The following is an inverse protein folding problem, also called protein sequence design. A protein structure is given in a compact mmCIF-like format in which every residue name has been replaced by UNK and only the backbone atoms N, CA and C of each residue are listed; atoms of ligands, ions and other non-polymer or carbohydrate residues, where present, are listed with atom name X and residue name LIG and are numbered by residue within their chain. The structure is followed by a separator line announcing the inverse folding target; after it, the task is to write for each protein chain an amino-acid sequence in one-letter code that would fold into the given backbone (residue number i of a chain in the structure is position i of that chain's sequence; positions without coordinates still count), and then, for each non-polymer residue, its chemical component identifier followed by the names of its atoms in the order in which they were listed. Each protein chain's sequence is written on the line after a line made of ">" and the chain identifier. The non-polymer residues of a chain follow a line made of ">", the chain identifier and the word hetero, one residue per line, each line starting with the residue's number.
data_IF_702271224767
#
_entry.id   IF_702271224767
#
_cell.length_a   1.000
_cell.length_b   1.000
_cell.length_c   1.000
_cell.angle_alpha   90.00
_cell.angle_beta   90.00
_cell.angle_gamma   90.00
#
_symmetry.space_group_name_H-M   'P 1'
#
loop_
_entity.id
_entity.type
_entity.pdbx_description
1 polymer ?
#
# COMPACT_ATOMS: atom_id res chain seq x y z
N UNK A 1 15.53 -16.84 5.94
CA UNK A 1 16.23 -15.80 5.08
C UNK A 1 16.28 -14.62 5.27
N UNK A 2 17.30 -13.71 5.57
CA UNK A 2 17.72 -12.59 5.75
C UNK A 2 17.35 -11.50 4.44
N UNK A 3 16.88 -10.95 4.06
CA UNK A 3 16.69 -10.36 2.80
C UNK A 3 17.91 -9.47 2.86
N UNK A 4 18.90 -9.30 2.04
CA UNK A 4 20.17 -8.66 2.38
C UNK A 4 19.58 -7.17 0.94
N UNK A 5 19.95 -6.38 1.05
CA UNK A 5 20.00 -5.12 0.06
C UNK A 5 21.47 -4.44 -0.23
N UNK A 6 22.11 -4.73 -1.19
CA UNK A 6 22.86 -4.19 -1.93
C UNK A 6 23.68 -2.94 -2.63
N UNK A 7 24.39 -1.89 -1.73
CA UNK A 7 24.19 -0.68 -1.86
C UNK A 7 23.87 0.11 -3.37
N UNK A 8 24.51 -0.79 -4.60
CA UNK A 8 23.74 -0.19 -5.87
C UNK A 8 22.35 -0.06 -5.58
N UNK A 9 21.22 -0.96 -5.21
CA UNK A 9 20.35 -1.03 -5.11
C UNK A 9 19.65 0.27 -4.35
N UNK A 10 20.28 0.09 -2.82
CA UNK A 10 19.64 1.97 -2.07
C UNK A 10 20.50 3.22 -3.07
N UNK A 11 21.20 3.11 -3.56
CA UNK A 11 21.81 3.73 -4.10
C UNK A 11 21.23 4.47 -5.08
N UNK A 12 20.58 3.57 -6.38
CA UNK A 12 19.01 3.42 -7.08
C UNK A 12 17.62 3.72 -6.57
N UNK A 13 17.60 3.63 -5.13
CA UNK A 13 16.12 4.25 -4.63
C UNK A 13 16.53 5.22 -4.34
N UNK A 14 17.50 5.93 -3.88
CA UNK A 14 17.72 7.29 -3.45
C UNK A 14 17.73 7.74 -4.86
N UNK A 15 18.10 7.82 -5.64
CA UNK A 15 18.10 8.56 -7.07
C UNK A 15 16.88 8.48 -7.91
N UNK A 16 16.51 6.81 -7.95
CA UNK A 16 14.96 7.17 -8.59
C UNK A 16 13.78 7.41 -7.91
N UNK A 17 14.01 7.26 -6.48
CA UNK A 17 12.84 6.90 -5.90
C UNK A 17 11.40 5.93 -5.51
N UNK A 18 11.88 5.05 -6.31
CA UNK A 18 11.04 3.78 -6.16
C UNK A 18 12.73 2.88 -6.21
N UNK A 19 12.29 1.10 -6.04
CA UNK A 19 12.90 0.20 -6.65
C UNK A 19 11.45 -1.00 -6.46
N UNK A 20 11.69 -1.97 -7.44
CA UNK A 20 11.21 -3.75 -6.78
C UNK A 20 12.10 -4.52 -6.59
N UNK A 21 11.53 -5.06 -6.07
CA UNK A 21 12.29 -6.25 -5.38
C UNK A 21 10.92 -7.93 -5.91
N UNK A 22 11.71 -8.53 -6.15
CA UNK A 22 11.32 -10.12 -6.06
C UNK A 22 11.17 -11.12 -5.68
N UNK A 23 10.56 -12.22 -5.11
CA UNK A 23 10.69 -13.30 -4.07
C UNK A 23 10.81 -12.43 -2.92
N UNK A 24 10.05 -11.54 -2.58
CA UNK A 24 9.47 -11.11 -1.37
C UNK A 24 9.03 -12.02 -0.24
N UNK A 25 7.95 -12.68 -0.98
CA UNK A 25 6.68 -13.57 -0.60
C UNK A 25 7.25 -14.84 -1.20
N UNK A 26 6.46 -15.98 -0.51
CA UNK A 26 6.60 -17.46 -1.45
C UNK A 26 4.97 -17.36 -1.60
N UNK A 27 5.50 -18.13 -3.07
CA UNK A 27 3.96 -18.04 -3.79
C UNK A 27 2.64 -18.71 -3.73
N UNK A 28 2.69 -19.26 -2.18
CA UNK A 28 1.98 -19.94 -1.26
C UNK A 28 1.54 -19.23 -0.76
N UNK A 29 2.13 -18.29 0.21
CA UNK A 29 1.64 -16.73 0.33
C UNK A 29 1.20 -15.46 -0.30
N UNK A 30 1.57 -15.40 -1.49
CA UNK A 30 0.76 -14.50 -2.41
C UNK A 30 -0.66 -14.96 -2.62
N UNK A 31 -0.72 -16.43 -3.05
CA UNK A 31 -2.05 -17.00 -3.60
C UNK A 31 -2.53 -16.86 -1.85
N UNK A 32 -2.49 -17.02 -0.55
CA UNK A 32 -3.08 -17.06 0.03
C UNK A 32 -3.81 -15.59 0.61
N UNK A 33 -2.59 -14.52 0.42
CA UNK A 33 -3.28 -13.07 0.07
C UNK A 33 -4.05 -12.97 -0.61
N UNK A 34 -4.17 -13.06 -1.77
CA UNK A 34 -5.17 -13.26 -2.79
C UNK A 34 -6.47 -13.00 -2.33
N UNK A 35 -6.54 -14.49 -2.45
CA UNK A 35 -8.16 -15.47 -2.07
C UNK A 35 -8.36 -14.96 -0.46
N UNK A 36 -7.38 -14.48 0.21
CA UNK A 36 -8.11 -13.53 1.53
C UNK A 36 -8.70 -11.93 1.03
N UNK A 37 -7.93 -11.64 0.09
CA UNK A 37 -8.68 -9.93 -0.62
C UNK A 37 -9.93 -10.53 -0.90
N UNK A 38 -9.90 -11.67 -1.67
CA UNK A 38 -10.88 -11.65 -2.37
C UNK A 38 -12.47 -12.14 -1.50
N UNK A 39 -12.78 -13.32 -0.83
CA UNK A 39 -13.09 -13.27 0.29
C UNK A 39 -13.68 -12.00 0.94
N UNK A 40 -12.63 -11.15 1.50
CA UNK A 40 -13.29 -10.03 2.45
C UNK A 40 -13.71 -8.93 0.91
N UNK A 41 -13.45 -8.70 -0.35
CA UNK A 41 -14.31 -8.32 -1.06
C UNK A 41 -15.72 -8.45 -1.63
N UNK A 42 -15.98 -10.04 -1.26
CA UNK A 42 -17.15 -10.81 -1.92
C UNK A 42 -18.20 -11.00 -0.70
N UNK A 43 -17.83 -10.87 0.15
CA UNK A 43 -18.77 -10.95 1.14
C UNK A 43 -19.92 -9.67 1.32
N UNK A 44 -19.94 -9.13 0.68
CA UNK A 44 -20.85 -8.11 0.81
C UNK A 44 -21.37 -8.12 -0.79
N UNK A 45 -22.59 -7.43 -1.10
CA UNK A 45 -22.97 -7.09 -2.70
C UNK A 45 -21.69 -5.77 -2.69
N UNK A 46 -21.31 -6.64 -4.22
CA UNK A 46 -20.64 -5.45 -5.18
C UNK A 46 -20.70 -4.21 -4.69
N UNK A 47 -19.63 -3.40 -4.01
CA UNK A 47 -19.89 -1.62 -3.74
C UNK A 47 -20.04 -1.42 -5.15
N UNK A 48 -21.13 -0.32 -4.27
CA UNK A 48 -21.64 0.73 -6.15
C UNK A 48 -19.96 0.63 -6.19
N UNK A 49 -19.95 1.28 -7.95
CA UNK A 49 -18.70 1.70 -7.87
C UNK A 49 -18.06 3.03 -7.79
N UNK A 50 -18.84 3.75 -6.73
CA UNK A 50 -18.67 5.02 -5.33
C UNK A 50 -18.15 4.41 -4.19
N UNK A 51 -18.29 3.28 -4.18
CA UNK A 51 -18.24 2.82 -2.46
C UNK A 51 -16.76 1.75 -2.39
N UNK A 52 -15.63 2.79 -2.38
CA UNK A 52 -14.45 2.40 -1.95
C UNK A 52 -14.08 1.87 -0.44
N UNK A 53 -14.68 2.19 0.40
CA UNK A 53 -14.68 1.55 1.30
C UNK A 53 -14.37 0.14 1.83
N UNK A 54 -14.88 -0.51 1.29
CA UNK A 54 -14.77 -2.13 1.26
C UNK A 54 -13.29 -2.52 0.99
N UNK A 55 -12.69 -1.57 -0.01
CA UNK A 55 -11.01 -1.57 -0.96
C UNK A 55 -10.13 -0.98 0.43
N UNK A 56 -10.10 -0.28 1.44
CA UNK A 56 -9.05 0.49 2.32
C UNK A 56 -8.98 -0.65 3.75
N UNK A 57 -7.73 -0.44 4.11
CA UNK A 57 -7.73 -0.75 5.27
C UNK A 57 -8.17 -2.53 5.55
N UNK A 58 -7.48 -3.47 4.90
CA UNK A 58 -8.12 -4.77 5.12
C UNK A 58 -7.08 -5.08 6.45
N UNK A 59 -6.09 -4.69 6.48
CA UNK A 59 -5.55 -5.56 7.68
C UNK A 59 -6.14 -5.23 9.02
N UNK A 60 -6.85 -4.24 9.09
CA UNK A 60 -8.02 -4.43 10.13
C UNK A 60 -9.07 -5.64 10.43
N UNK A 61 -9.20 -6.34 8.85
CA UNK A 61 -10.49 -7.02 8.93
C UNK A 61 -10.12 -8.03 8.89
N UNK A 62 -8.38 -8.29 8.72
CA UNK A 62 -7.61 -9.75 8.80
C UNK A 62 -6.31 -9.88 9.37
N UNK A 63 -6.27 -10.64 9.89
CA UNK A 63 -5.40 -11.07 11.02
C UNK A 63 -4.19 -11.73 9.79
N UNK A 64 -4.50 -12.42 8.94
CA UNK A 64 -3.81 -12.77 8.09
C UNK A 64 -2.91 -11.68 7.25
N UNK A 65 -3.81 -11.16 6.76
CA UNK A 65 -3.32 -9.84 6.04
C UNK A 65 -2.26 -8.83 6.55
N UNK A 66 -2.76 -8.73 8.23
CA UNK A 66 -2.03 -7.88 9.00
C UNK A 66 -0.95 -8.34 9.58
N UNK A 67 -0.80 -9.65 9.74
CA UNK A 67 0.71 -10.76 9.43
C UNK A 67 1.52 -10.63 8.66
N UNK A 68 1.19 -10.60 7.21
CA UNK A 68 2.12 -10.80 6.05
C UNK A 68 2.28 -9.17 6.02
N UNK A 69 1.34 -8.42 6.18
CA UNK A 69 2.02 -6.85 5.95
C UNK A 69 3.43 -6.60 7.33
N UNK A 70 3.20 -7.21 8.62
CA UNK A 70 4.11 -6.96 9.63
C UNK A 70 4.84 -7.98 9.48
N UNK A 71 5.56 -9.06 8.71
CA UNK A 71 6.38 -9.90 8.12
C UNK A 71 8.14 -9.48 8.85
N UNK A 72 8.76 -10.17 9.16
CA UNK A 72 10.00 -9.67 9.23
C UNK A 72 10.78 -9.43 8.30
N UNK A 73 11.13 -9.99 7.02
CA UNK A 73 11.56 -9.33 5.44
C UNK A 73 11.20 -8.51 5.60
N UNK A 74 9.73 -8.27 4.99
CA UNK A 74 8.82 -6.76 5.02
C UNK A 74 9.60 -5.43 5.65
N UNK A 75 9.34 -5.92 6.76
CA UNK A 75 10.09 -4.65 7.73
C UNK A 75 11.53 -4.40 7.10
N UNK A 76 12.14 -5.62 7.41
CA UNK A 76 13.63 -4.97 7.17
C UNK A 76 13.94 -4.06 6.04
N UNK A 77 13.44 -4.54 4.68
CA UNK A 77 13.45 -3.88 3.75
C UNK A 77 12.90 -2.53 3.93
N UNK A 78 11.66 -2.09 4.28
CA UNK A 78 11.26 -1.18 4.45
C UNK A 78 12.19 -0.23 5.74
N UNK A 79 13.16 -1.12 6.95
CA UNK A 79 13.65 -0.06 7.64
C UNK A 79 14.65 0.77 6.58
N UNK A 80 15.39 -0.26 6.28
CA UNK A 80 16.55 -0.60 5.32
C UNK A 80 16.51 0.97 4.61
N UNK A 81 15.32 0.76 3.44
CA UNK A 81 15.27 2.14 2.59
C UNK A 81 15.36 3.14 3.23
N UNK A 82 13.90 3.23 4.24
CA UNK A 82 13.68 4.08 4.61
C UNK A 82 14.42 4.86 5.85
N UNK A 83 15.90 4.63 6.61
CA UNK A 83 16.50 4.45 7.34
C UNK A 83 15.75 4.86 8.53
N UNK A 84 14.50 5.00 8.85
CA UNK A 84 13.56 5.31 10.28
C UNK A 84 13.62 4.51 10.86
N UNK A 85 13.95 4.56 12.43
CA UNK A 85 13.79 3.86 13.55
C UNK A 85 12.11 3.37 13.47
N UNK A 86 11.49 4.23 13.80
CA UNK A 86 9.81 4.11 13.98
C UNK A 86 9.26 4.49 13.01
N UNK A 87 8.34 3.70 12.54
CA UNK A 87 7.61 3.54 11.50
C UNK A 87 5.71 3.10 11.89
N UNK A 88 4.95 3.77 10.88
CA UNK A 88 3.87 2.53 11.53
C UNK A 88 2.77 2.52 9.90
N UNK A 89 2.04 1.13 10.16
CA UNK A 89 1.10 1.07 8.65
C UNK A 89 0.48 2.04 8.81
N UNK A 90 -0.08 2.46 7.83
CA UNK A 90 -1.03 3.74 7.78
C UNK A 90 -2.31 3.38 7.22
N UNK A 91 -1.72 2.95 6.43
CA UNK A 91 -3.20 1.89 5.14
C UNK A 91 -2.75 1.45 4.62
N UNK A 92 -3.59 0.29 3.94
CA UNK A 92 -3.85 -0.83 3.01
C UNK A 92 -4.76 -0.30 1.95
N UNK A 93 -4.91 -0.90 0.91
CA UNK A 93 -5.96 -0.80 -0.41
C UNK A 93 -5.93 -1.68 -1.53
N UNK A 94 -6.61 -2.24 -1.12
CA UNK A 94 -6.94 -2.93 -2.74
C UNK A 94 -7.08 -2.29 -4.25
N UNK A 95 -6.31 -2.47 -5.21
CA UNK A 95 -6.63 -2.18 -6.38
C UNK A 95 -7.16 -3.49 -7.07
N UNK A 96 -8.36 -3.50 -7.61
CA UNK A 96 -8.99 -4.23 -8.05
C UNK A 96 -9.83 -3.57 -9.49
N UNK A 97 -10.14 -4.59 -10.39
CA UNK A 97 -10.49 -3.85 -11.62
C UNK A 97 -12.42 -4.21 -12.02
N UNK A 98 -12.87 -4.21 -10.38
CA UNK A 98 -14.36 -4.42 -10.55
C UNK A 98 -14.89 -2.72 -10.29
N UNK A 99 -13.72 -2.20 -8.90
CA UNK A 99 -14.26 -1.12 -8.37
C UNK A 99 -12.86 -0.10 -8.69
N UNK A 100 -13.47 1.41 -9.25
CA UNK A 100 -12.44 2.40 -9.99
C UNK A 100 -12.05 2.87 -8.85
N UNK A 101 -10.65 3.74 -8.39
CA UNK A 101 -10.45 4.54 -7.01
C UNK A 101 -10.62 5.48 -8.26
N UNK A 102 -10.56 6.86 -7.77
CA UNK A 102 -10.69 8.07 -8.35
C UNK A 102 -9.47 8.75 -8.62
N UNK A 103 -8.00 7.66 -8.62
CA UNK A 103 -7.03 8.75 -9.20
C UNK A 103 -6.98 8.79 -10.98
N UNK A 104 -6.79 10.09 -10.55
CA UNK A 104 -7.00 10.76 -12.28
C UNK A 104 -5.74 11.42 -12.62
N UNK A 105 -4.42 11.42 -12.36
CA UNK A 105 -3.47 12.17 -12.65
C UNK A 105 -2.68 11.64 -11.75
N UNK A 106 -0.97 11.75 -12.11
CA UNK A 106 0.44 11.43 -11.68
C UNK A 106 0.69 12.46 -10.15
N UNK A 107 0.59 11.84 -9.06
CA UNK A 107 0.19 12.66 -7.84
C UNK A 107 0.83 11.69 -6.80
N UNK A 108 2.14 12.53 -5.65
CA UNK A 108 2.43 12.10 -4.58
C UNK A 108 1.59 11.28 -3.70
N UNK A 109 2.00 9.94 -2.97
CA UNK A 109 0.82 9.50 -2.21
C UNK A 109 0.04 10.71 -0.91
N UNK A 110 1.41 11.46 -0.58
CA UNK A 110 1.06 12.22 0.45
C UNK A 110 0.17 13.30 -0.03
N UNK A 111 -0.38 13.52 -1.35
CA UNK A 111 -1.45 14.39 -1.68
C UNK A 111 -2.30 13.63 -2.57
N UNK A 112 -2.46 12.73 -2.41
CA UNK A 112 -3.53 11.57 -2.72
C UNK A 112 -4.42 11.16 -1.38
N UNK A 113 -3.95 10.63 0.06
CA UNK A 113 -4.02 10.36 1.13
C UNK A 113 -3.99 11.27 2.26
N UNK A 114 -5.41 11.13 3.23
CA UNK A 114 -5.68 12.19 4.16
C UNK A 114 -4.60 11.80 5.45
N UNK A 115 -3.38 11.71 5.08
CA UNK A 115 -2.64 11.38 5.81
C UNK A 115 -0.84 12.06 6.09
N UNK A 116 -0.83 13.09 6.87
CA UNK A 116 0.43 13.74 6.86
C UNK A 116 1.49 12.86 8.01
N UNK A 117 2.85 12.90 7.08
CA UNK A 117 4.04 12.34 7.63
C UNK A 117 3.98 11.00 6.79
N UNK A 118 3.05 10.55 5.79
CA UNK A 118 3.81 9.35 4.68
C UNK A 118 4.70 9.37 4.25
N UNK A 119 5.83 8.52 4.40
CA UNK A 119 7.13 7.92 4.04
C UNK A 119 7.13 7.19 2.65
N UNK A 120 6.71 6.35 2.37
CA UNK A 120 6.77 5.16 1.68
C UNK A 120 5.76 4.52 1.27
N UNK A 121 5.56 4.18 0.35
CA UNK A 121 4.46 3.17 -0.32
C UNK A 121 4.92 1.89 -0.91
N UNK A 122 4.47 1.08 -0.73
CA UNK A 122 4.15 -0.36 -1.52
C UNK A 122 3.17 -0.86 -1.98
N UNK A 123 3.54 -1.25 -3.68
CA UNK A 123 2.63 -1.86 -4.36
C UNK A 123 3.41 -3.36 -4.51
N UNK A 124 2.29 -4.16 -4.30
CA UNK A 124 2.48 -5.69 -4.58
C UNK A 124 1.48 -6.28 -5.35
N UNK A 125 1.96 -7.18 -6.33
CA UNK A 125 1.12 -7.42 -7.84
C UNK A 125 1.11 -9.17 -7.15
N UNK A 126 -0.88 -8.48 -6.83
CA UNK A 126 -1.37 -10.39 -6.84
C UNK A 126 -1.53 -10.96 -7.38
N UNK A 127 -1.77 -10.78 -9.11
CA UNK A 127 -2.39 -11.75 -9.96
C UNK A 127 -1.27 -11.68 -10.97
N UNK A 128 -1.72 -13.11 -11.96
CA UNK A 128 -0.88 -13.51 -12.41
C UNK A 128 -0.53 -13.31 -13.98
N UNK A 129 -1.23 -12.57 -14.23
CA UNK A 129 -1.09 -11.39 -15.89
C UNK A 129 0.13 -10.57 -15.98
N UNK A 130 -0.08 -10.40 -17.19
CA UNK A 130 1.11 -9.70 -18.03
C UNK A 130 1.80 -8.81 -17.21
N UNK A 131 2.70 -8.74 -17.34
CA UNK A 131 3.55 -7.55 -16.85
C UNK A 131 3.36 -6.32 -17.78
N UNK A 132 3.12 -5.27 -16.55
CA UNK A 132 3.29 -3.98 -16.93
C UNK A 132 4.43 -3.39 -17.36
N UNK A 133 4.65 -2.74 -18.52
CA UNK A 133 5.51 -1.90 -18.94
C UNK A 133 5.90 -0.27 -18.20
N UNK A 134 5.07 -0.35 -17.19
CA UNK A 134 5.01 1.04 -16.61
C UNK A 134 5.92 0.80 -15.13
N UNK A 135 7.21 1.64 -15.47
CA UNK A 135 8.53 1.10 -14.75
C UNK A 135 8.22 1.16 -12.77
N UNK A 136 7.63 1.78 -12.77
CA UNK A 136 7.21 1.71 -11.18
C UNK A 136 6.08 0.52 -11.04
N UNK A 137 5.58 -0.11 -11.78
CA UNK A 137 4.57 -1.20 -11.07
C UNK A 137 5.27 -2.41 -11.03
N UNK A 138 5.23 -3.17 -10.03
CA UNK A 138 5.46 -4.72 -10.12
C UNK A 138 5.33 -5.18 -11.22
N UNK A 139 6.62 -5.63 -11.75
CA UNK A 139 6.50 -6.52 -13.13
C UNK A 139 5.29 -8.15 -12.72
N UNK A 140 5.60 -8.72 -11.70
CA UNK A 140 5.48 -10.62 -11.54
C UNK A 140 4.35 -10.43 -10.85
N UNK A 141 4.26 -11.31 -10.44
CA UNK A 141 3.12 -11.78 -9.43
C UNK A 141 4.29 -12.17 -8.06
N UNK A 142 3.49 -11.03 -6.71
CA UNK A 142 4.44 -11.75 -5.61
C UNK A 142 5.43 -10.35 -5.95
N UNK A 143 5.96 -9.72 -6.85
CA UNK A 143 6.76 -9.15 -6.84
C UNK A 143 6.67 -7.72 -6.26
N UNK A 144 7.22 -6.77 -5.38
CA UNK A 144 6.73 -5.16 -4.64
C UNK A 144 7.74 -4.44 -5.26
N UNK A 145 6.35 -3.37 -5.61
CA UNK A 145 7.43 -2.06 -5.53
C UNK A 145 7.52 -0.82 -4.43
N UNK A 146 8.63 -0.55 -4.16
CA UNK A 146 8.80 0.44 -2.78
C UNK A 146 9.43 1.49 -3.32
N UNK A 147 8.53 2.49 -3.32
CA UNK A 147 8.66 3.98 -3.55
C UNK A 147 8.38 5.19 -2.44
N UNK A 148 9.02 6.14 -2.35
CA UNK A 148 8.77 7.53 -1.65
C UNK A 148 7.86 7.83 -2.10
N UNK A 149 7.10 8.14 -0.79
CA UNK A 149 5.81 8.81 -0.76
C UNK A 149 5.72 9.82 -1.50
N UNK A 150 6.33 10.78 -1.59
CA UNK A 150 6.63 11.99 -2.46
C UNK A 150 6.89 11.84 -3.81
N UNK A 151 7.27 10.54 -4.03
CA UNK A 151 7.29 10.33 -5.81
C UNK A 151 6.34 10.73 -6.60
N UNK A 152 5.88 11.25 -7.38
CA UNK A 152 4.56 11.39 -8.22
C UNK A 152 4.53 9.69 -9.45
N UNK A 153 3.28 9.21 -8.72
CA UNK A 153 3.17 8.55 -9.48
C UNK A 153 1.53 8.18 -10.36
N UNK A 154 1.56 7.59 -11.65
CA UNK A 154 0.25 7.82 -12.14
C UNK A 154 -0.92 6.71 -11.44
N UNK A 155 -1.27 6.01 -10.32
CA UNK A 155 -2.20 5.15 -10.28
C UNK A 155 -2.98 4.73 -10.85
N UNK A 156 -3.77 5.97 -11.54
CA UNK A 156 -4.44 5.71 -12.66
C UNK A 156 -4.75 4.64 -13.66
N UNK A 157 -2.99 4.73 -14.25
CA UNK A 157 -2.84 3.63 -15.37
C UNK A 157 -2.70 2.10 -14.55
N UNK A 158 -3.00 1.64 -13.42
CA UNK A 158 -3.44 0.24 -12.77
C UNK A 158 -4.69 -0.36 -13.50
N UNK A 159 -6.00 0.91 -13.55
CA UNK A 159 -7.08 0.73 -14.01
C UNK A 159 -7.28 0.53 -15.66
N UNK A 160 -6.35 1.38 -16.35
CA UNK A 160 -6.36 1.20 -17.59
C UNK A 160 -5.91 -0.30 -18.18
N UNK A 161 -4.80 -1.08 -16.99
CA UNK A 161 -4.40 -2.73 -16.88
C UNK A 161 -5.32 -2.84 -16.40
N UNK A 162 -6.64 -3.80 -18.12
CA UNK A 162 -7.80 -4.32 -17.17
C UNK A 162 -7.22 -5.86 -16.72
N UNK A 163 -8.36 -6.11 -15.82
CA UNK A 163 -8.35 -7.16 -14.58
C UNK A 163 -7.22 -8.22 -14.19
N UNK A 164 -5.90 -6.70 -13.60
CA UNK A 164 -4.99 -6.44 -12.53
C UNK A 164 -5.65 -6.61 -11.31
N UNK A 165 -5.04 -7.01 -10.23
CA UNK A 165 -4.83 -6.82 -8.78
C UNK A 165 -3.81 -6.49 -8.14
N UNK A 166 -3.71 -5.25 -7.45
CA UNK A 166 -2.73 -4.76 -6.44
C UNK A 166 -2.78 -4.74 -4.83
N UNK A 167 -1.88 -4.85 -4.26
CA UNK A 167 -2.23 -4.38 -2.61
C UNK A 167 -0.95 -3.24 -2.53
N UNK A 168 -1.75 -1.94 -2.39
CA UNK A 168 -1.03 -0.68 -2.04
C UNK A 168 -0.71 -0.67 -0.41
N UNK A 169 -0.12 -0.50 0.06
CA UNK A 169 0.32 -0.28 1.15
C UNK A 169 1.17 1.15 1.64
N UNK A 170 0.62 1.90 3.32
CA UNK A 170 1.03 2.98 3.02
C UNK A 170 1.65 3.30 4.34
N UNK A 171 3.22 3.39 4.95
CA UNK A 171 3.70 3.53 5.39
C UNK A 171 4.26 5.03 6.13
N UNK A 172 4.08 5.52 7.18
CA UNK A 172 4.40 6.95 7.57
C UNK A 172 4.82 6.87 8.83
N UNK A 173 5.36 8.11 9.11
CA UNK A 173 6.14 8.35 10.98
C UNK A 173 5.57 7.65 12.24
N UNK A 174 6.11 7.65 13.00
CA UNK A 174 5.34 7.30 14.44
C UNK A 174 4.31 8.58 14.85
N UNK A 175 4.27 9.50 14.31
CA UNK A 175 3.48 10.87 14.96
C UNK A 175 2.47 11.19 13.53
N UNK A 176 2.00 10.38 12.76
CA UNK A 176 1.75 10.79 11.34
C UNK A 176 0.39 10.90 11.93
N UNK A 177 -0.22 11.98 11.43
CA UNK A 177 -1.56 13.19 11.67
C UNK A 177 -2.59 12.72 10.65
N UNK A 178 -3.89 12.77 11.11
CA UNK A 178 -4.95 12.34 10.00
C UNK A 178 -5.15 13.84 9.73
N UNK A 179 -5.07 14.29 8.21
CA UNK A 179 -5.52 15.89 7.81
C UNK A 179 -6.61 16.10 6.67
N UNK A 180 -7.36 16.73 6.66
CA UNK A 180 -8.36 17.31 5.63
C UNK A 180 -7.65 17.17 4.18
N UNK A 181 -7.84 15.82 3.44
CA UNK A 181 -7.48 15.93 1.85
C UNK A 181 -8.73 15.79 0.66
N UNK A 182 -9.35 16.76 0.53
CA UNK A 182 -10.43 16.54 -0.53
C UNK A 182 -10.38 15.46 -1.45
N UNK A 183 -8.54 15.45 -2.12
CA UNK A 183 -9.03 14.55 -3.17
C UNK A 183 -8.55 13.13 -2.45
N UNK A 184 -8.26 12.59 -1.28
CA UNK A 184 -9.11 11.22 -0.72
C UNK A 184 -10.27 10.93 -0.86
N UNK A 185 -10.67 10.03 -1.27
CA UNK A 185 -12.41 9.60 -1.65
C UNK A 185 -12.81 9.28 -0.70
N UNK A 186 -12.03 8.63 0.52
CA UNK A 186 -11.84 8.30 1.83
C UNK A 186 -11.56 9.34 2.83
N UNK A 187 -11.76 10.49 2.66
CA UNK A 187 -11.34 11.53 3.22
C UNK A 187 -12.04 11.75 4.80
N UNK A 188 -13.17 10.86 4.80
CA UNK A 188 -13.95 10.77 6.21
C UNK A 188 -13.89 9.69 6.51
N UNK A 189 -13.36 8.52 5.99
CA UNK A 189 -12.78 7.10 7.00
C UNK A 189 -12.56 7.19 8.29
N UNK A 190 -11.57 7.72 8.41
CA UNK A 190 -10.71 7.85 9.86
C UNK A 190 -12.05 8.29 11.26
N UNK A 191 -13.27 9.21 10.68
CA UNK A 191 -13.58 9.63 11.60
C UNK A 191 -14.77 8.59 12.49
N UNK A 192 -14.77 7.84 11.53
CA UNK A 192 -15.72 6.08 12.16
C UNK A 192 -14.84 5.57 13.02
N UNK A 193 -13.51 5.59 13.13
CA UNK A 193 -12.71 5.43 14.26
C UNK A 193 -12.57 6.19 15.41
N UNK A 194 -13.31 7.29 15.36
CA UNK A 194 -13.36 7.73 16.76
C UNK A 194 -12.60 8.99 16.23
N UNK A 195 -11.71 9.32 15.16
CA UNK A 195 -10.84 10.60 15.06
C UNK A 195 -11.01 12.33 14.45
N UNK A 196 -10.76 12.95 14.68
CA UNK A 196 -10.61 14.19 14.11
C UNK A 196 -9.51 14.27 13.41
N UNK A 197 -9.86 15.71 12.10
CA UNK A 197 -8.61 15.86 11.67
C UNK A 197 -7.72 16.80 12.43
N UNK A 198 -6.46 16.79 12.24
CA UNK A 198 -5.15 16.96 13.11
C UNK A 198 -5.04 16.08 14.18
N UNK A 199 -5.55 14.71 13.87
CA UNK A 199 -5.51 14.45 15.27
C UNK A 199 -3.93 13.05 14.75
N UNK A 200 -3.20 13.04 15.86
CA UNK A 200 -2.06 12.02 15.76
C UNK A 200 -2.72 10.39 15.51
N UNK A 201 -2.65 9.75 14.44
CA UNK A 201 -2.80 8.14 14.26
C UNK A 201 -2.02 7.57 15.54
N UNK A 202 -3.19 6.63 16.40
CA UNK A 202 -2.70 5.76 17.51
C UNK A 202 -2.73 4.34 17.27
N UNK A 203 -1.87 3.89 18.09
CA UNK A 203 -1.48 2.40 17.88
C UNK A 203 -2.46 0.83 17.90
N UNK A 204 -3.43 1.49 18.79
CA UNK A 204 -4.72 0.59 18.77
C UNK A 204 -5.50 0.36 16.77
N UNK A 205 -5.01 0.94 16.45
CA UNK A 205 -5.24 1.45 14.67
C UNK A 205 -4.45 1.60 13.94
N UNK A 206 -3.42 2.31 13.99
CA UNK A 206 -2.35 1.87 12.97
C UNK A 206 -0.84 1.61 13.79
N UNK A 207 -0.37 0.49 13.69
CA UNK A 207 -0.10 -0.25 14.75
C UNK A 207 1.52 0.06 13.89
N UNK A 208 2.63 0.40 15.34
CA UNK A 208 4.14 0.98 14.97
C UNK A 208 4.94 -1.05 13.74
N UNK A 209 5.52 -0.89 12.66
CA UNK A 209 6.16 -1.83 12.42
C UNK A 209 7.92 -2.09 13.40
N UNK A 210 7.85 -1.15 13.54
CA UNK A 210 9.53 -1.10 14.62
C UNK A 210 8.88 -0.31 15.91
#
# INVERSE_FOLDING_TARGET
>A
MKFILLESELKFFKEMGFIEFDNIFSETLIDDLENTIDSLLSSKPLPSKDDTKPLRDLFRRSDFIKKTLLNKNFKNIIKILTKKERLRLVFDLAIVDTIEYPFEKETPLDNLFSFQGLILGVLIKLDSKKNSEINYLPKKRGNATFFKSSLPINLAQIYHLKKQKYLLIGFGEAKTIYKLNTNDAQVNYLKELGYSFGDVLKDKFHPLIF
#
